data_IF_180720754280
#
_entry.id   IF_180720754280
#
_cell.length_a   1.000
_cell.length_b   1.000
_cell.length_c   1.000
_cell.angle_alpha   90.00
_cell.angle_beta   90.00
_cell.angle_gamma   90.00
#
_symmetry.space_group_name_H-M   'P 1'
#
loop_
_entity.id
_entity.type
_entity.pdbx_description
1 polymer ?
#
# COMPACT_ATOMS: atom_id res chain seq x y z
N UNK A 1 27.34 24.30 14.86
CA UNK A 1 28.78 23.52 15.90
C UNK A 1 28.99 22.12 15.20
N UNK A 2 29.51 21.61 14.75
CA UNK A 2 30.32 20.47 14.10
C UNK A 2 30.26 19.25 15.13
N UNK A 3 28.85 18.33 14.91
CA UNK A 3 28.77 17.55 16.08
C UNK A 3 29.84 16.46 15.49
N UNK A 4 30.73 15.52 16.22
CA UNK A 4 31.27 14.78 16.06
C UNK A 4 29.95 13.40 15.23
N UNK A 5 30.94 12.80 14.22
CA UNK A 5 30.18 12.13 13.60
C UNK A 5 29.35 11.00 14.56
N UNK A 6 29.90 10.36 15.34
CA UNK A 6 29.31 9.65 15.97
C UNK A 6 28.55 9.69 17.55
N UNK A 7 28.22 10.75 17.80
CA UNK A 7 27.58 11.20 18.24
C UNK A 7 26.54 11.63 17.65
N UNK A 8 26.89 12.03 16.65
CA UNK A 8 25.40 12.39 15.78
C UNK A 8 24.58 11.23 15.21
N UNK A 9 25.53 10.26 14.84
CA UNK A 9 24.76 8.78 14.48
C UNK A 9 24.38 8.50 15.56
N UNK A 10 24.44 8.60 16.91
CA UNK A 10 23.68 8.21 18.40
C UNK A 10 22.52 8.82 18.47
N UNK A 11 22.44 10.01 17.99
CA UNK A 11 21.19 10.57 18.36
C UNK A 11 20.16 10.24 16.77
N UNK A 12 20.43 10.67 15.93
CA UNK A 12 19.72 9.33 14.63
C UNK A 12 19.23 8.46 15.00
N UNK A 13 19.81 7.39 15.56
CA UNK A 13 19.55 6.05 16.46
C UNK A 13 18.22 6.56 17.42
N UNK A 14 18.58 7.51 17.59
CA UNK A 14 17.41 7.65 18.92
C UNK A 14 16.35 8.12 18.30
N UNK A 15 16.42 9.06 17.43
CA UNK A 15 15.37 9.49 16.51
C UNK A 15 14.56 8.96 15.44
N UNK A 16 15.13 7.42 15.52
CA UNK A 16 14.62 6.08 14.81
C UNK A 16 13.94 5.46 15.63
N UNK A 17 14.44 5.02 16.61
CA UNK A 17 13.16 4.71 17.94
C UNK A 17 12.04 5.27 17.97
N UNK A 18 12.35 6.91 17.74
CA UNK A 18 11.43 7.37 18.28
C UNK A 18 9.92 7.28 16.98
N UNK A 19 10.49 7.27 15.95
CA UNK A 19 9.88 6.91 14.95
C UNK A 19 9.01 5.78 14.49
N UNK A 20 9.53 4.70 15.15
CA UNK A 20 9.32 3.31 15.63
C UNK A 20 7.80 3.58 16.44
N UNK A 21 8.04 4.23 17.58
CA UNK A 21 7.27 3.75 18.24
C UNK A 21 5.83 4.98 17.97
N UNK A 22 5.86 6.24 17.21
CA UNK A 22 5.13 6.80 16.91
C UNK A 22 4.26 6.61 15.95
N UNK A 23 4.86 5.70 14.80
CA UNK A 23 4.11 4.89 13.63
C UNK A 23 3.77 3.70 14.13
N UNK A 24 4.33 2.94 15.09
CA UNK A 24 3.18 1.73 16.00
C UNK A 24 2.06 2.06 16.74
N UNK A 25 1.87 3.56 17.50
CA UNK A 25 1.04 3.95 18.11
C UNK A 25 0.41 4.46 17.16
N UNK A 26 0.64 5.10 15.98
CA UNK A 26 -0.51 5.33 15.31
C UNK A 26 -1.26 4.24 14.78
N UNK A 27 -0.74 3.24 14.08
CA UNK A 27 -0.85 2.23 13.56
C UNK A 27 -1.99 1.69 14.38
N UNK A 28 -1.97 0.84 15.51
CA UNK A 28 -2.34 0.11 16.56
C UNK A 28 -4.08 1.32 17.09
N UNK A 29 -3.47 2.71 16.97
CA UNK A 29 -4.72 3.11 17.38
C UNK A 29 -5.89 3.83 15.89
N UNK A 30 -5.17 3.50 14.99
CA UNK A 30 -5.93 3.26 13.37
C UNK A 30 -6.67 1.80 13.39
N UNK A 31 -6.03 1.29 13.96
CA UNK A 31 -6.76 -0.46 13.88
C UNK A 31 -7.98 -0.32 14.50
N UNK A 32 -7.68 0.03 16.05
CA UNK A 32 -9.21 -0.19 17.00
C UNK A 32 -10.36 0.76 16.48
N UNK A 33 -9.57 1.95 15.77
CA UNK A 33 -10.75 3.01 15.94
C UNK A 33 -11.63 2.85 14.74
N UNK A 34 -11.19 2.05 13.70
CA UNK A 34 -11.78 2.19 12.31
C UNK A 34 -11.85 0.56 12.27
N UNK A 35 -13.23 0.17 12.22
CA UNK A 35 -13.79 -1.26 11.64
C UNK A 35 -14.56 -0.90 10.48
N UNK A 36 -13.59 -1.19 9.67
CA UNK A 36 -13.61 -0.89 7.97
C UNK A 36 -13.43 -1.94 7.30
N UNK A 37 -13.84 -2.95 6.72
CA UNK A 37 -12.99 -4.23 6.00
C UNK A 37 -12.24 -4.22 4.49
N UNK A 38 -12.78 -2.82 3.83
CA UNK A 38 -11.96 -2.46 2.86
C UNK A 38 -10.46 -1.57 3.40
N UNK A 39 -10.82 -0.78 4.57
CA UNK A 39 -10.10 -0.31 5.10
C UNK A 39 -8.84 -1.46 5.97
N UNK A 40 -9.38 -2.27 6.41
CA UNK A 40 -8.60 -3.22 7.43
C UNK A 40 -7.68 -3.99 6.17
N UNK A 41 -8.30 -4.20 5.49
CA UNK A 41 -7.51 -5.26 4.80
C UNK A 41 -6.65 -4.73 3.79
N UNK A 42 -6.69 -3.61 3.62
CA UNK A 42 -5.57 -2.41 2.38
C UNK A 42 -5.03 -2.12 3.49
N UNK A 43 -4.99 -1.97 4.89
CA UNK A 43 -3.84 -1.86 5.61
C UNK A 43 -2.86 -2.91 6.47
N UNK A 44 -3.32 -4.24 5.68
CA UNK A 44 -2.56 -5.15 5.99
C UNK A 44 -1.07 -4.84 5.49
N UNK A 45 -0.70 -4.70 4.24
CA UNK A 45 0.57 -4.56 3.44
C UNK A 45 1.63 -3.46 4.29
N UNK A 46 0.70 -2.55 4.78
CA UNK A 46 1.75 -1.26 5.65
C UNK A 46 1.55 -1.72 7.03
N UNK A 47 0.89 -2.81 7.76
CA UNK A 47 1.13 -3.32 9.25
C UNK A 47 2.30 -3.92 8.62
N UNK A 48 2.55 -4.56 7.75
CA UNK A 48 4.05 -5.63 7.66
C UNK A 48 5.28 -4.97 7.01
N UNK A 49 4.40 -3.83 6.78
CA UNK A 49 5.85 -3.20 6.39
C UNK A 49 6.60 -2.28 7.93
N UNK A 50 5.66 -2.06 8.79
CA UNK A 50 6.13 -1.54 10.27
C UNK A 50 6.64 -2.46 10.74
N UNK A 51 5.92 -3.40 11.04
CA UNK A 51 6.72 -5.07 11.62
C UNK A 51 8.39 -5.14 11.34
N UNK A 52 8.33 -5.48 9.93
CA UNK A 52 9.64 -5.67 9.32
C UNK A 52 10.82 -4.28 9.22
N UNK A 53 10.51 -3.60 8.84
CA UNK A 53 11.41 -2.44 9.07
C UNK A 53 11.88 -2.29 10.66
N UNK A 54 10.82 -2.45 10.95
CA UNK A 54 11.27 -2.00 12.98
C UNK A 54 11.98 -3.59 13.29
N UNK A 55 11.85 -4.70 13.26
CA UNK A 55 12.61 -5.71 13.69
C UNK A 55 14.22 -5.66 12.93
N UNK A 56 14.11 -4.70 11.63
CA UNK A 56 15.27 -4.96 10.98
C UNK A 56 16.20 -4.02 11.73
N UNK A 57 15.48 -2.83 12.27
CA UNK A 57 16.31 -1.95 12.89
C UNK A 57 16.82 -2.56 14.61
N UNK A 58 16.01 -2.99 14.90
CA UNK A 58 16.15 -3.48 16.34
C UNK A 58 16.90 -5.11 16.15
N UNK A 59 17.47 -5.33 15.15
CA UNK A 59 18.42 -6.61 14.85
C UNK A 59 17.67 -7.89 15.41
N UNK A 60 16.19 -7.78 15.17
CA UNK A 60 15.56 -9.05 15.85
C UNK A 60 15.87 -10.40 14.93
N UNK A 61 16.46 -11.08 15.24
CA UNK A 61 16.67 -12.55 14.80
C UNK A 61 15.27 -13.15 13.97
N UNK A 62 15.51 -12.96 12.85
CA UNK A 62 14.29 -13.80 12.10
C UNK A 62 14.18 -15.74 12.34
N UNK A 63 13.75 -16.01 13.61
CA UNK A 63 13.31 -17.52 13.90
C UNK A 63 12.98 -18.69 12.70
N UNK A 64 12.98 -18.11 11.30
CA UNK A 64 12.72 -18.65 10.51
C UNK A 64 10.40 -19.29 10.90
N UNK A 65 10.54 -18.51 12.06
CA UNK A 65 8.68 -19.13 12.05
C UNK A 65 7.76 -18.54 11.22
N UNK A 66 6.84 -19.65 10.51
CA UNK A 66 6.01 -19.57 9.60
C UNK A 66 5.52 -17.83 9.40
N UNK A 67 5.08 -16.90 10.61
CA UNK A 67 4.40 -16.06 10.33
C UNK A 67 5.55 -14.32 9.87
N UNK A 68 7.30 -15.18 10.16
CA UNK A 68 8.17 -14.08 10.09
C UNK A 68 7.83 -13.84 8.57
N UNK A 69 7.91 -15.41 7.87
CA UNK A 69 7.72 -15.65 6.63
C UNK A 69 6.33 -14.52 5.41
N UNK A 70 5.43 -15.00 6.53
CA UNK A 70 4.10 -14.28 6.00
C UNK A 70 4.31 -13.20 5.62
N UNK A 71 5.09 -12.32 6.90
CA UNK A 71 4.95 -10.69 7.12
C UNK A 71 5.73 -10.50 6.10
N UNK A 72 6.67 -11.06 5.55
CA UNK A 72 7.63 -10.68 4.80
C UNK A 72 7.00 -10.72 3.33
N UNK A 73 6.84 -12.19 2.93
CA UNK A 73 5.91 -12.23 1.54
C UNK A 73 4.76 -11.18 1.44
N UNK A 74 3.51 -10.48 2.65
CA UNK A 74 2.79 -9.58 2.57
C UNK A 74 3.67 -8.03 2.42
N UNK A 75 4.81 -7.80 2.94
CA UNK A 75 5.71 -6.94 3.07
C UNK A 75 6.14 -6.66 1.14
N UNK A 76 6.55 -7.54 0.89
CA UNK A 76 6.86 -7.58 -0.44
C UNK A 76 6.01 -7.33 -1.24
N UNK A 77 4.71 -7.88 -1.10
CA UNK A 77 3.56 -6.95 -1.90
C UNK A 77 3.31 -6.18 -2.57
N UNK A 78 4.02 -4.86 -1.15
CA UNK A 78 3.76 -3.45 -1.75
C UNK A 78 4.58 -3.11 -3.41
N UNK A 79 5.56 -4.18 -3.41
CA UNK A 79 6.50 -3.62 -4.40
C UNK A 79 6.24 -4.79 -5.95
N UNK A 80 5.33 -5.67 -5.95
CA UNK A 80 5.22 -6.91 -6.61
C UNK A 80 5.10 -6.25 -8.12
N UNK A 81 4.77 -5.17 -8.38
CA UNK A 81 4.54 -4.02 -9.47
C UNK A 81 5.83 -3.22 -9.51
N UNK A 82 6.82 -3.59 -8.75
CA UNK A 82 8.02 -2.76 -8.96
C UNK A 82 9.01 -3.19 -10.29
N UNK A 83 8.85 -4.55 -10.03
CA UNK A 83 9.49 -5.69 -10.76
C UNK A 83 9.75 -5.69 -12.07
N UNK A 84 9.73 -7.12 -12.85
CA UNK A 84 9.34 -7.15 -14.27
C UNK A 84 7.98 -7.75 -14.23
N UNK A 85 7.42 -6.69 -15.16
CA UNK A 85 6.21 -7.01 -15.24
C UNK A 85 5.34 -8.72 -15.27
N UNK A 86 6.37 -9.60 -15.93
CA UNK A 86 5.71 -11.00 -16.01
C UNK A 86 5.06 -11.34 -14.47
N UNK A 87 6.02 -10.79 -13.45
CA UNK A 87 5.92 -11.11 -12.06
C UNK A 87 4.81 -10.92 -11.38
N UNK A 88 4.13 -9.09 -11.69
CA UNK A 88 2.42 -8.69 -11.54
C UNK A 88 1.95 -9.41 -12.26
N UNK A 89 2.03 -9.76 -14.11
CA UNK A 89 0.75 -10.40 -14.41
C UNK A 89 0.87 -12.10 -13.73
N UNK A 90 1.42 -12.39 -13.61
CA UNK A 90 1.63 -13.75 -12.70
C UNK A 90 0.97 -13.82 -11.62
N UNK A 91 1.06 -12.60 -10.55
CA UNK A 91 0.52 -12.78 -9.26
C UNK A 91 -1.34 -12.18 -9.50
N UNK A 92 -1.71 -11.45 -10.47
CA UNK A 92 -2.74 -11.03 -11.02
C UNK A 92 -3.66 -12.13 -11.85
N UNK A 93 -3.11 -13.20 -12.01
CA UNK A 93 -3.69 -14.57 -12.63
C UNK A 93 -3.56 -15.32 -11.40
N UNK A 94 -2.57 -15.71 -10.85
CA UNK A 94 -2.95 -16.37 -9.36
C UNK A 94 -4.53 -15.90 -8.40
N UNK A 95 -4.09 -14.45 -8.27
CA UNK A 95 -5.50 -14.32 -7.51
C UNK A 95 -6.66 -14.38 -8.49
N UNK A 96 -7.00 -14.27 -9.66
CA UNK A 96 -7.77 -14.37 -10.81
C UNK A 96 -8.52 -16.01 -10.55
N UNK A 97 -7.33 -16.58 -10.37
CA UNK A 97 -8.07 -17.91 -11.00
C UNK A 97 -8.24 -18.89 -9.65
N UNK A 98 -7.23 -18.46 -8.47
CA UNK A 98 -7.96 -18.51 -6.56
C UNK A 98 -9.48 -18.21 -6.61
N UNK A 99 -9.91 -17.00 -6.96
CA UNK A 99 -11.01 -16.42 -6.46
C UNK A 99 -11.91 -17.01 -7.59
N UNK A 100 -12.26 -17.25 -9.01
CA UNK A 100 -12.65 -17.96 -9.57
C UNK A 100 -13.14 -19.25 -9.47
N UNK A 101 -12.24 -20.02 -9.04
CA UNK A 101 -12.29 -21.19 -8.39
C UNK A 101 -12.94 -21.44 -6.74
N UNK A 102 -13.07 -20.50 -6.07
CA UNK A 102 -13.73 -20.09 -5.19
C UNK A 102 -14.99 -20.17 -5.18
N UNK A 103 -15.23 -18.99 -6.51
CA UNK A 103 -17.19 -18.69 -6.51
C UNK A 103 -17.29 -19.51 -7.16
N UNK A 104 -17.14 -20.43 -7.96
CA UNK A 104 -17.24 -21.61 -8.54
C UNK A 104 -17.99 -22.56 -8.29
N UNK A 105 -17.09 -23.07 -7.13
CA UNK A 105 -17.16 -23.89 -6.21
C UNK A 105 -18.54 -23.72 -5.50
N UNK A 106 -18.40 -22.83 -5.21
CA UNK A 106 -20.13 -22.29 -4.39
C UNK A 106 -21.30 -22.28 -5.10
N UNK A 107 -21.64 -22.77 -6.55
CA UNK A 107 -22.95 -22.98 -7.17
C UNK A 107 -23.10 -23.90 -6.89
N UNK A 108 -24.56 -24.39 -6.66
CA UNK A 108 -25.30 -25.90 -6.08
C UNK A 108 -25.16 -26.52 -7.15
N UNK A 109 -24.98 -26.28 -8.74
CA UNK A 109 -25.43 -27.33 -9.39
C UNK A 109 -24.16 -27.61 -10.34
N UNK A 110 -23.63 -28.28 -11.07
CA UNK A 110 -22.87 -28.57 -11.50
C UNK A 110 -22.49 -28.31 -12.92
N UNK A 111 -23.70 -28.13 -13.77
CA UNK A 111 -23.58 -27.36 -14.92
C UNK A 111 -23.86 -25.88 -14.76
N UNK A 112 -23.96 -25.28 -14.02
CA UNK A 112 -24.20 -24.21 -13.83
C UNK A 112 -22.42 -23.63 -13.66
N UNK A 113 -21.52 -24.79 -13.25
CA UNK A 113 -20.38 -24.10 -12.44
C UNK A 113 -19.37 -23.88 -14.38
N UNK A 114 -20.24 -24.20 -15.18
CA UNK A 114 -19.57 -24.31 -16.76
C UNK A 114 -19.88 -22.83 -17.66
N UNK A 115 -21.06 -22.31 -16.58
CA UNK A 115 -21.28 -21.25 -17.59
C UNK A 115 -20.79 -19.82 -17.10
N UNK A 116 -19.69 -19.63 -16.46
CA UNK A 116 -19.13 -18.33 -15.55
C UNK A 116 -20.24 -17.57 -15.31
N UNK A 117 -21.74 -17.58 -14.18
CA UNK A 117 -22.56 -17.05 -13.80
C UNK A 117 -22.13 -16.43 -12.11
N UNK A 118 -21.17 -17.18 -11.78
CA UNK A 118 -20.56 -16.30 -10.34
C UNK A 118 -19.82 -15.21 -10.65
N UNK A 119 -19.61 -14.23 -9.94
CA UNK A 119 -19.01 -13.04 -9.79
C UNK A 119 -17.50 -13.13 -8.73
N UNK A 120 -16.23 -13.04 -9.50
CA UNK A 120 -15.38 -13.52 -8.51
C UNK A 120 -13.90 -12.02 -8.74
N UNK A 121 -14.56 -10.87 -8.80
CA UNK A 121 -13.77 -9.57 -8.43
C UNK A 121 -14.73 -8.67 -8.27
N UNK A 122 -15.22 -8.08 -6.84
CA UNK A 122 -15.77 -6.76 -6.48
C UNK A 122 -14.51 -5.51 -6.70
N UNK A 123 -15.17 -4.70 -7.37
CA UNK A 123 -14.33 -2.97 -7.40
C UNK A 123 -15.54 -2.43 -6.58
N UNK A 124 -14.14 -1.38 -5.57
CA UNK A 124 -14.88 -0.65 -4.84
C UNK A 124 -14.71 1.37 -4.92
N UNK A 125 -15.56 1.58 -4.82
CA UNK A 125 -15.65 3.16 -5.39
C UNK A 125 -16.06 4.34 -4.45
N UNK A 126 -15.22 5.15 -4.64
CA UNK A 126 -16.44 6.42 -3.45
C UNK A 126 -17.12 6.93 -4.05
N UNK A 127 -17.60 7.54 -3.42
CA UNK A 127 -19.09 8.32 -4.27
C UNK A 127 -18.53 9.29 -5.29
N UNK A 128 -17.21 9.96 -5.49
CA UNK A 128 -16.70 10.58 -6.80
C UNK A 128 -16.37 9.60 -8.07
N UNK A 129 -16.40 8.56 -7.61
CA UNK A 129 -16.64 7.53 -8.57
C UNK A 129 -14.64 6.98 -8.22
N UNK A 130 -13.98 6.90 -7.90
CA UNK A 130 -12.66 6.75 -7.52
C UNK A 130 -12.71 5.18 -7.23
N UNK A 131 -11.63 4.38 -7.56
CA UNK A 131 -11.40 2.98 -7.28
C UNK A 131 -10.82 2.99 -6.04
N UNK A 132 -11.39 2.61 -4.53
CA UNK A 132 -10.41 2.13 -3.21
C UNK A 132 -9.75 0.85 -3.11
N UNK A 133 -10.74 0.12 -3.40
CA UNK A 133 -10.17 -1.56 -3.00
C UNK A 133 -10.69 -2.15 -4.33
N UNK A 134 -10.09 -3.36 -4.70
CA UNK A 134 -10.42 -4.64 -4.89
C UNK A 134 -10.27 -5.97 -4.43
N UNK A 135 -10.80 -7.17 -4.44
CA UNK A 135 -11.05 -8.15 -3.26
C UNK A 135 -10.02 -8.95 -3.93
N UNK A 136 -9.64 -9.06 -4.96
CA UNK A 136 -8.66 -10.04 -5.73
C UNK A 136 -7.78 -9.23 -5.25
N UNK A 137 -6.88 -8.58 -4.94
CA UNK A 137 -5.51 -7.83 -4.58
C UNK A 137 -6.25 -7.96 -2.55
N UNK A 138 -6.69 -7.88 -1.91
CA UNK A 138 -6.69 -7.89 -0.66
C UNK A 138 -6.78 -9.56 -0.61
N UNK A 139 -7.04 -10.24 -1.30
CA UNK A 139 -6.88 -12.02 -1.62
C UNK A 139 -5.21 -12.18 -1.51
N UNK A 140 -4.90 -11.88 -2.83
CA UNK A 140 -3.22 -11.97 -2.40
C UNK A 140 -3.00 -11.55 -1.28
N UNK A 141 -2.52 -10.00 -0.82
CA UNK A 141 -2.32 -10.03 0.42
C UNK A 141 -3.01 -10.44 1.72
N UNK A 142 -4.08 -11.35 1.68
CA UNK A 142 -3.93 -12.62 2.60
C UNK A 142 -3.42 -14.12 2.31
N UNK A 143 -2.59 -14.27 0.99
CA UNK A 143 -2.34 -15.31 0.70
C UNK A 143 -3.02 -16.74 1.46
N UNK A 144 -4.48 -16.46 0.76
CA UNK A 144 -5.06 -18.01 1.39
C UNK A 144 -5.00 -18.99 0.76
N UNK A 145 -4.53 -19.96 1.32
CA UNK A 145 -4.16 -21.52 1.04
C UNK A 145 -5.33 -21.86 0.18
N UNK A 146 -5.18 -22.28 -1.01
CA UNK A 146 -5.77 -23.27 -1.94
C UNK A 146 -6.25 -24.42 -1.13
N UNK A 147 -5.57 -25.26 0.08
CA UNK A 147 -6.00 -26.48 0.20
C UNK A 147 -6.24 -26.69 1.71
N UNK A 148 -6.40 -25.53 2.08
CA UNK A 148 -6.96 -26.03 3.87
C UNK A 148 -8.86 -25.68 4.35
N UNK A 149 -8.50 -26.61 4.88
CA UNK A 149 -9.93 -26.76 6.31
C UNK A 149 -10.37 -25.65 6.72
N UNK A 150 -9.94 -24.36 7.04
CA UNK A 150 -9.96 -23.24 7.60
C UNK A 150 -10.64 -22.47 6.67
N UNK A 151 -11.60 -21.79 6.31
CA UNK A 151 -12.65 -20.51 6.06
C UNK A 151 -11.46 -19.56 5.44
N UNK A 152 -12.12 -18.84 4.28
CA UNK A 152 -11.44 -17.76 4.20
C UNK A 152 -11.24 -16.69 4.96
N UNK A 153 -12.51 -16.53 6.19
CA UNK A 153 -12.46 -15.62 7.34
C UNK A 153 -11.64 -16.15 8.36
N UNK A 154 -10.97 -17.43 8.61
CA UNK A 154 -10.50 -18.11 9.53
C UNK A 154 -9.05 -17.33 9.51
N UNK A 155 -8.74 -17.32 7.57
CA UNK A 155 -7.13 -17.34 7.73
C UNK A 155 -7.20 -15.92 7.63
N UNK A 156 -7.96 -14.52 7.53
CA UNK A 156 -7.70 -13.86 7.84
C UNK A 156 -7.75 -13.27 8.80
N UNK A 157 -8.28 -13.80 10.05
CA UNK A 157 -8.05 -13.46 11.21
C UNK A 157 -6.60 -14.07 11.94
N UNK A 158 -6.53 -14.89 11.40
CA UNK A 158 -5.26 -15.80 11.55
C UNK A 158 -3.83 -14.36 11.43
N UNK A 159 -3.99 -14.29 9.82
CA UNK A 159 -2.88 -13.22 9.53
C UNK A 159 -2.92 -11.91 10.40
N UNK A 160 -4.08 -11.71 10.26
CA UNK A 160 -4.90 -10.02 11.58
C UNK A 160 -3.81 -10.25 12.99
N UNK A 161 -4.15 -11.30 13.53
CA UNK A 161 -3.82 -12.01 15.25
C UNK A 161 -2.37 -11.89 14.68
N UNK A 162 -1.45 -12.46 14.13
CA UNK A 162 -0.03 -12.20 13.77
C UNK A 162 0.29 -11.23 13.93
N UNK A 163 0.07 -10.60 12.75
CA UNK A 163 0.60 -9.08 12.61
C UNK A 163 0.03 -8.01 13.71
N UNK A 164 -1.08 -8.02 14.48
CA UNK A 164 -1.12 -7.44 15.79
C UNK A 164 -0.27 -7.81 16.89
N UNK A 165 0.21 -8.98 16.98
CA UNK A 165 1.09 -9.36 17.98
C UNK A 165 2.19 -9.15 17.75
N UNK A 166 2.70 -9.32 16.12
CA UNK A 166 4.27 -8.39 16.08
C UNK A 166 4.20 -7.26 16.31
N UNK A 167 3.17 -6.21 16.15
CA UNK A 167 3.02 -5.03 16.11
C UNK A 167 3.47 -4.56 18.22
N UNK A 168 2.25 -6.01 18.66
CA UNK A 168 2.34 -5.71 20.04
C UNK A 168 4.11 -6.11 20.71
N UNK A 169 4.92 -7.23 20.40
CA UNK A 169 5.70 -7.39 20.55
C UNK A 169 7.03 -6.49 20.63
N UNK A 170 6.85 -5.41 19.56
CA UNK A 170 7.87 -4.47 19.07
C UNK A 170 7.73 -3.04 20.12
N UNK A 171 6.33 -2.83 20.63
CA UNK A 171 6.24 -1.74 21.45
C UNK A 171 6.13 -1.97 22.94
N UNK A 172 5.89 -3.14 23.54
CA UNK A 172 5.89 -3.64 24.64
C UNK A 172 7.38 -4.07 25.09
N UNK A 173 7.68 -5.29 24.37
CA UNK A 173 8.59 -6.23 24.85
C UNK A 173 10.18 -4.87 24.87
N UNK A 174 10.02 -4.43 23.73
CA UNK A 174 11.28 -3.84 22.97
C UNK A 174 11.74 -2.20 23.56
N UNK A 175 10.00 -1.57 23.24
CA UNK A 175 10.23 -0.26 24.17
C UNK A 175 8.96 0.44 25.23
N UNK A 176 8.97 -1.51 25.75
CA UNK A 176 7.94 -0.97 26.92
C UNK A 176 6.83 -0.07 27.05
N UNK A 177 6.10 0.00 25.84
CA UNK A 177 4.83 0.62 26.06
C UNK A 177 3.52 -0.50 26.17
N UNK A 178 3.18 0.02 27.62
CA UNK A 178 1.77 -0.65 27.51
C UNK A 178 0.98 -0.23 27.24
N UNK A 179 0.61 0.99 27.39
CA UNK A 179 -0.35 1.70 26.28
C UNK A 179 -0.21 2.48 24.83
N UNK A 180 -0.79 1.09 24.10
CA UNK A 180 -0.46 0.90 22.94
C UNK A 180 -1.30 1.94 21.64
N UNK A 181 -2.51 2.65 22.16
CA UNK A 181 -3.32 2.95 21.68
C UNK A 181 -3.08 4.73 22.21
N UNK A 182 -3.13 5.56 21.55
CA UNK A 182 -2.70 6.76 21.88
C UNK A 182 -4.25 7.88 21.90
N UNK A 183 -5.03 7.39 22.42
CA UNK A 183 -5.95 8.51 22.75
C UNK A 183 -6.33 9.83 22.61
N UNK A 184 -4.83 10.59 22.68
CA UNK A 184 -4.89 11.89 21.49
C UNK A 184 -4.93 11.78 20.38
N UNK A 185 -4.97 10.73 19.66
CA UNK A 185 -4.87 10.69 18.08
C UNK A 185 -6.18 10.34 17.76
N UNK A 186 -6.85 11.42 16.98
CA UNK A 186 -7.99 11.54 16.49
C UNK A 186 -8.38 11.23 15.35
N UNK A 187 -8.98 10.59 14.54
CA UNK A 187 -9.66 9.93 13.30
C UNK A 187 -11.22 10.13 12.86
N UNK A 188 -11.01 10.99 11.49
CA UNK A 188 -12.06 11.06 10.90
C UNK A 188 -12.93 9.40 10.36
N UNK A 189 -14.41 9.29 10.15
CA UNK A 189 -15.39 8.69 9.83
C UNK A 189 -14.90 8.38 8.67
N UNK A 190 -14.53 7.21 8.31
CA UNK A 190 -14.09 6.45 6.95
C UNK A 190 -14.86 6.85 5.83
N UNK A 191 -14.43 7.55 4.86
CA UNK A 191 -15.20 7.90 3.88
C UNK A 191 -15.94 6.94 3.12
N UNK A 192 -17.21 7.14 2.43
CA UNK A 192 -18.35 6.40 2.31
C UNK A 192 -17.83 5.90 0.43
N UNK A 193 -18.36 4.31 0.44
CA UNK A 193 -17.86 4.03 -0.42
C UNK A 193 -19.05 2.90 -0.96
N UNK A 194 -19.36 2.49 -2.57
CA UNK A 194 -20.06 1.33 -2.95
C UNK A 194 -19.05 0.62 -3.46
N UNK A 195 -19.92 -0.49 -4.25
CA UNK A 195 -19.37 -1.56 -5.06
C UNK A 195 -20.01 -1.99 -6.41
N UNK A 196 -19.14 -2.26 -6.87
CA UNK A 196 -19.52 -3.58 -8.84
C UNK A 196 -19.00 -4.37 -8.52
N UNK A 197 -19.38 -5.59 -8.69
CA UNK A 197 -19.37 -7.17 -8.71
C UNK A 197 -18.98 -7.29 -10.05
N UNK A 198 -18.12 -8.06 -10.70
CA UNK A 198 -17.55 -8.49 -12.03
C UNK A 198 -17.23 -10.18 -12.29
N UNK A 199 -17.43 -10.64 -13.30
CA UNK A 199 -16.75 -12.27 -13.42
C UNK A 199 -16.03 -11.71 -14.26
N UNK A 200 -14.70 -11.67 -14.42
CA UNK A 200 -13.69 -11.29 -14.96
C UNK A 200 -13.43 -12.23 -16.30
N UNK A 201 -14.02 -13.24 -16.29
CA UNK A 201 -13.93 -14.23 -17.47
C UNK A 201 -14.96 -13.47 -18.60
N UNK A 202 -15.88 -12.85 -18.08
CA UNK A 202 -16.90 -11.92 -18.96
C UNK A 202 -16.36 -10.57 -19.67
N UNK A 203 -16.52 -10.47 -20.51
CA UNK A 203 -16.53 -8.93 -20.93
C UNK A 203 -17.22 -8.50 -20.76
N UNK A 204 -16.71 -6.77 -19.61
CA UNK A 204 -17.75 -5.83 -18.89
C UNK A 204 -17.12 -4.54 -19.60
N UNK A 205 -17.47 -3.49 -19.56
CA UNK A 205 -17.32 -2.21 -20.59
C UNK A 205 -16.63 -1.32 -19.22
N UNK A 206 -16.60 -1.69 -17.96
CA UNK A 206 -15.68 -1.39 -17.11
C UNK A 206 -14.20 -2.17 -17.60
N UNK A 207 -13.93 -2.60 -18.06
CA UNK A 207 -12.14 -2.96 -18.27
C UNK A 207 -12.18 -2.70 -19.93
N UNK A 208 -10.93 -1.91 -19.93
CA UNK A 208 -10.32 -1.74 -21.48
C UNK A 208 -10.14 -2.57 -22.56
N UNK A 209 -10.67 -2.72 -23.52
CA UNK A 209 -11.04 -3.27 -24.55
C UNK A 209 -9.74 -3.73 -25.34
N UNK A 210 -8.73 -2.74 -25.44
CA UNK A 210 -7.42 -3.00 -25.53
C UNK A 210 -6.50 -3.82 -24.93
N UNK A 211 -6.94 -3.83 -23.74
CA UNK A 211 -5.94 -5.38 -23.19
C UNK A 211 -6.71 -5.73 -23.01
N UNK A 212 -5.77 -7.28 -22.56
CA UNK A 212 -5.93 -8.52 -22.59
C UNK A 212 -6.62 -8.67 -21.01
N UNK A 213 -7.07 -9.56 -20.37
CA UNK A 213 -7.60 -9.69 -18.91
C UNK A 213 -6.48 -9.78 -17.88
N UNK A 214 -5.51 -10.42 -17.82
CA UNK A 214 -4.72 -10.35 -16.82
C UNK A 214 -3.87 -8.79 -16.60
N UNK A 215 -3.62 -7.63 -17.96
CA UNK A 215 -3.22 -6.27 -18.11
C UNK A 215 -3.96 -5.70 -17.24
N UNK A 216 -5.27 -5.61 -17.32
CA UNK A 216 -6.69 -5.15 -16.86
C UNK A 216 -6.27 -4.96 -15.27
N UNK A 217 -6.15 -6.68 -15.08
CA UNK A 217 -6.27 -6.46 -13.50
C UNK A 217 -4.85 -6.25 -12.92
N UNK A 218 -3.77 -6.33 -13.45
CA UNK A 218 -2.38 -5.60 -13.19
C UNK A 218 -2.81 -3.97 -13.13
N UNK A 219 -3.52 -3.24 -13.92
CA UNK A 219 -3.75 -1.90 -13.62
C UNK A 219 -4.78 -1.87 -12.76
N UNK A 220 -5.47 -2.56 -12.15
CA UNK A 220 -6.42 -2.45 -11.52
C UNK A 220 -6.33 -2.56 -9.86
N UNK A 221 -5.10 -3.61 -10.35
CA UNK A 221 -4.44 -3.88 -8.67
C UNK A 221 -3.46 -2.57 -8.04
N UNK A 222 -2.33 -2.12 -8.91
CA UNK A 222 -2.07 -0.48 -9.14
C UNK A 222 -3.11 0.48 -8.73
N UNK A 223 -3.71 0.59 -9.04
CA UNK A 223 -5.27 1.78 -8.45
C UNK A 223 -5.97 1.28 -7.58
N UNK A 224 -5.95 0.26 -7.26
CA UNK A 224 -6.90 0.29 -5.92
C UNK A 224 -6.15 0.41 -4.98
N UNK A 225 -4.63 0.21 -4.84
CA UNK A 225 -3.84 0.32 -4.17
C UNK A 225 -3.22 2.04 -3.90
N UNK A 226 -3.17 3.00 -4.80
CA UNK A 226 -3.32 4.10 -4.23
C UNK A 226 -4.75 5.04 -4.36
N UNK A 227 -5.89 4.25 -5.02
CA UNK A 227 -6.62 5.12 -4.76
C UNK A 227 -7.12 4.67 -3.41
N UNK A 228 -6.60 3.72 -2.71
CA UNK A 228 -6.93 3.07 -1.09
C UNK A 228 -6.42 4.50 -0.63
N UNK A 229 -5.22 4.84 -0.35
CA UNK A 229 -4.56 6.28 0.47
C UNK A 229 -5.28 6.93 0.15
N UNK A 230 -5.37 7.72 -1.26
CA UNK A 230 -6.02 8.78 -1.77
C UNK A 230 -7.09 9.15 -1.28
N UNK A 231 -8.03 8.14 -1.13
CA UNK A 231 -9.76 8.59 -1.03
C UNK A 231 -10.19 7.45 0.20
N UNK A 232 -9.60 6.81 0.60
CA UNK A 232 -9.93 6.23 1.53
C UNK A 232 -9.28 6.41 3.16
N UNK A 233 -7.59 6.38 3.39
CA UNK A 233 -6.55 6.70 4.20
C UNK A 233 -6.38 7.76 4.53
N UNK A 234 -5.78 8.80 3.52
CA UNK A 234 -5.53 9.99 3.58
C UNK A 234 -7.13 11.23 4.30
N UNK A 235 -8.04 10.79 4.00
CA UNK A 235 -9.17 11.84 4.87
C UNK A 235 -9.37 11.00 5.76
N UNK A 236 -9.13 10.27 6.36
CA UNK A 236 -9.60 9.46 7.70
C UNK A 236 -8.59 9.77 8.70
N UNK A 237 -7.54 10.72 8.34
CA UNK A 237 -6.04 11.90 9.05
C UNK A 237 -6.91 13.07 9.09
N UNK A 238 -7.32 13.68 9.99
CA UNK A 238 -7.50 14.97 9.80
C UNK A 238 -6.55 16.18 10.02
N UNK A 239 -4.82 15.89 10.38
CA UNK A 239 -4.07 16.58 10.18
C UNK A 239 -2.88 15.56 9.30
N UNK A 240 -1.78 16.40 8.74
CA UNK A 240 -0.90 15.96 8.28
C UNK A 240 -0.22 15.14 9.20
N UNK A 241 0.49 13.74 9.07
CA UNK A 241 1.23 12.79 9.92
C UNK A 241 2.32 12.40 9.40
N UNK A 242 3.58 12.15 10.18
CA UNK A 242 4.47 11.55 9.35
C UNK A 242 4.29 10.34 8.89
N UNK A 243 3.47 9.44 9.53
CA UNK A 243 3.74 7.45 8.90
C UNK A 243 2.53 7.90 8.14
N UNK A 244 1.29 9.10 8.06
CA UNK A 244 0.79 8.87 6.55
C UNK A 244 1.83 9.57 5.55
N UNK A 245 2.43 10.45 5.52
CA UNK A 245 3.64 10.84 4.37
C UNK A 245 4.29 9.45 4.21
N UNK A 246 4.76 8.85 5.03
CA UNK A 246 5.42 7.34 4.60
C UNK A 246 4.79 6.58 3.80
N UNK A 247 3.34 6.52 3.91
CA UNK A 247 2.90 5.59 3.31
C UNK A 247 2.14 6.35 1.57
N UNK A 248 2.13 7.42 1.85
CA UNK A 248 1.78 8.16 0.83
C UNK A 248 2.73 8.07 -0.41
N UNK A 249 4.31 8.13 0.13
CA UNK A 249 5.35 8.18 -0.61
C UNK A 249 5.54 6.64 -1.25
N UNK A 250 5.27 6.18 -0.45
CA UNK A 250 5.99 4.57 -0.44
C UNK A 250 5.04 3.94 -1.68
N UNK A 251 3.63 4.38 -1.25
CA UNK A 251 2.67 4.00 -2.72
C UNK A 251 3.01 4.64 -4.07
N UNK A 252 3.26 6.19 -3.90
CA UNK A 252 3.22 6.73 -5.10
C UNK A 252 4.14 6.63 -5.80
N UNK A 253 5.49 6.06 -5.34
CA UNK A 253 6.98 5.34 -5.44
C UNK A 253 6.58 4.61 -6.07
N UNK A 254 5.89 3.33 -5.69
CA UNK A 254 6.10 1.93 -6.46
C UNK A 254 4.91 1.96 -7.22
N UNK A 255 3.69 2.79 -7.37
CA UNK A 255 2.75 2.96 -8.42
C UNK A 255 3.87 3.50 -9.99
N UNK A 256 4.38 4.35 -9.65
CA UNK A 256 5.20 5.18 -10.22
C UNK A 256 6.26 4.31 -11.10
N UNK A 257 6.90 3.33 -10.47
CA UNK A 257 8.09 2.36 -11.15
C UNK A 257 7.22 1.04 -11.98
N UNK A 258 5.84 0.98 -11.21
CA UNK A 258 5.23 -0.05 -11.52
C UNK A 258 4.20 0.30 -12.82
N UNK A 259 3.62 1.62 -13.44
CA UNK A 259 3.65 2.26 -14.63
C UNK A 259 4.29 2.30 -15.33
N UNK A 260 6.03 2.71 -15.32
CA UNK A 260 7.28 2.72 -16.20
C UNK A 260 6.85 1.56 -16.37
N UNK A 261 7.13 0.05 -15.46
CA UNK A 261 7.70 -0.94 -16.02
C UNK A 261 6.38 -1.64 -16.99
N UNK A 262 5.42 -1.31 -16.90
CA UNK A 262 3.75 -1.36 -17.52
C UNK A 262 4.48 -0.81 -18.83
N UNK A 263 5.02 0.48 -19.07
CA UNK A 263 5.08 1.26 -20.16
C UNK A 263 6.10 0.47 -21.28
N UNK A 264 7.08 0.40 -20.60
CA UNK A 264 8.74 -0.29 -20.97
C UNK A 264 8.32 -1.82 -21.59
N UNK A 265 7.82 -2.38 -21.07
CA UNK A 265 6.92 -3.92 -21.83
C UNK A 265 6.43 -3.48 -23.15
N UNK A 266 5.25 -2.41 -23.28
CA UNK A 266 4.17 -2.31 -24.15
C UNK A 266 5.20 -1.64 -25.51
N UNK A 267 6.43 -0.87 -24.91
CA UNK A 267 7.35 -0.32 -26.16
C UNK A 267 8.10 -2.01 -26.72
N UNK A 268 8.34 -2.37 -25.56
CA UNK A 268 9.41 -3.46 -26.76
C UNK A 268 8.72 -4.45 -27.20
N UNK A 269 7.46 -5.12 -26.84
CA UNK A 269 6.93 -5.90 -27.61
C UNK A 269 5.92 -5.50 -28.63
N UNK A 270 6.82 -4.72 -29.43
CA UNK A 270 5.99 -3.91 -30.63
C UNK A 270 4.25 -4.02 -31.11
N UNK A 271 3.66 -3.72 -29.95
CA UNK A 271 2.49 -3.42 -29.57
C UNK A 271 2.21 -2.30 -30.18
N UNK A 272 2.48 -1.56 -30.98
CA UNK A 272 2.23 -0.34 -31.55
C UNK A 272 0.86 -0.27 -32.04
N UNK A 273 -0.06 -0.67 -31.13
CA UNK A 273 -1.74 -0.37 -31.30
C UNK A 273 -2.38 0.04 -30.29
N UNK A 274 -1.67 -0.27 -28.87
CA UNK A 274 -2.08 0.31 -27.52
C UNK A 274 -1.40 1.88 -27.81
N UNK A 275 -2.53 2.77 -27.59
CA UNK A 275 -2.10 4.02 -27.24
C UNK A 275 -1.62 4.47 -25.57
N UNK A 276 -0.28 4.59 -25.31
CA UNK A 276 -0.21 4.79 -24.16
C UNK A 276 -0.67 6.30 -23.84
N UNK A 277 -1.52 6.50 -23.09
CA UNK A 277 -1.87 8.13 -22.87
C UNK A 277 -0.66 8.70 -22.31
N UNK A 278 0.02 9.37 -23.17
CA UNK A 278 1.29 10.31 -22.67
C UNK A 278 1.15 11.75 -21.76
N UNK A 279 -0.07 10.70 -20.88
CA UNK A 279 -0.19 11.65 -19.41
C UNK A 279 1.14 12.22 -18.70
N UNK A 280 2.29 11.62 -18.96
CA UNK A 280 3.12 11.79 -18.17
C UNK A 280 3.99 12.87 -18.06
N UNK A 281 3.65 13.61 -19.60
CA UNK A 281 4.34 15.17 -19.54
C UNK A 281 4.27 16.20 -18.51
N UNK A 282 3.09 16.35 -17.64
CA UNK A 282 3.27 16.78 -16.57
C UNK A 282 4.09 15.84 -15.11
N UNK A 283 3.98 14.64 -14.82
CA UNK A 283 4.63 13.89 -14.12
C UNK A 283 6.18 13.98 -13.89
N UNK A 284 6.67 14.52 -15.36
CA UNK A 284 8.19 14.17 -14.96
C UNK A 284 8.31 15.26 -14.71
N UNK A 285 7.87 16.75 -14.40
CA UNK A 285 9.16 17.47 -13.00
C UNK A 285 8.63 17.28 -11.98
N UNK A 286 7.42 16.15 -11.53
CA UNK A 286 7.38 15.77 -10.33
C UNK A 286 8.03 14.49 -9.62
N UNK A 287 8.69 13.70 -10.13
CA UNK A 287 9.56 12.98 -10.57
C UNK A 287 10.82 13.20 -9.38
N UNK A 288 11.10 14.29 -9.32
CA UNK A 288 12.52 15.18 -8.85
C UNK A 288 12.12 14.65 -6.95
N UNK A 289 10.43 14.55 -6.53
CA UNK A 289 10.35 14.29 -4.94
C UNK A 289 10.78 12.79 -5.02
N UNK A 290 10.59 11.77 -6.03
CA UNK A 290 11.22 10.29 -5.93
C UNK A 290 12.68 9.97 -5.63
N UNK A 291 12.91 10.26 -4.46
CA UNK A 291 14.85 10.19 -4.32
C UNK A 291 15.27 8.37 -3.33
N UNK A 292 15.92 8.29 -3.78
CA UNK A 292 16.33 7.22 -3.61
C UNK A 292 16.61 6.96 -1.87
N UNK A 293 17.42 8.27 -1.34
CA UNK A 293 17.67 7.91 0.24
C UNK A 293 16.64 8.12 0.67
N UNK A 294 15.43 9.10 0.31
CA UNK A 294 14.30 9.05 0.89
C UNK A 294 13.69 8.20 0.96
N UNK A 295 13.47 7.27 -0.13
CA UNK A 295 13.29 5.69 -0.53
C UNK A 295 13.52 5.04 0.90
N UNK A 296 14.30 5.12 1.10
CA UNK A 296 15.51 3.95 1.61
C UNK A 296 14.82 4.40 3.48
N UNK A 297 14.52 5.67 3.32
CA UNK A 297 14.16 5.83 5.17
C UNK A 297 12.72 6.01 5.22
N UNK A 298 11.69 5.87 4.19
CA UNK A 298 10.46 5.42 4.38
C UNK A 298 10.18 3.97 4.11
N UNK A 299 11.32 3.30 3.78
CA UNK A 299 10.78 1.86 3.88
C UNK A 299 11.68 1.02 4.88
N UNK A 300 12.59 1.99 5.85
CA UNK A 300 13.35 1.43 6.39
C UNK A 300 13.24 2.30 7.72
N UNK A 301 13.79 2.29 9.03
CA UNK A 301 14.06 3.36 9.96
C UNK A 301 15.14 3.41 10.10
N UNK A 302 16.39 3.34 9.71
CA UNK A 302 18.02 3.59 9.46
C UNK A 302 17.60 5.23 8.76
N UNK A 303 18.16 5.71 9.58
CA UNK A 303 18.69 6.83 9.16
C UNK A 303 19.71 7.62 8.24
N UNK A 304 20.49 6.38 8.36
CA UNK A 304 21.68 6.27 7.92
C UNK A 304 22.23 5.50 6.40
N UNK A 305 22.81 5.98 5.70
CA UNK A 305 22.99 5.37 4.00
C UNK A 305 23.53 3.58 4.73
N UNK A 306 23.34 2.62 3.36
CA UNK A 306 24.47 1.71 3.21
C UNK A 306 25.92 1.98 3.33
N UNK A 307 26.65 3.19 3.97
CA UNK A 307 27.85 3.56 4.20
C UNK A 307 27.70 3.95 5.18
N UNK A 308 27.11 3.53 6.30
CA UNK A 308 26.58 3.99 7.62
C UNK A 308 26.83 5.76 7.88
N UNK A 309 26.73 6.35 6.85
CA UNK A 309 26.52 8.02 6.82
C UNK A 309 25.28 8.48 7.04
N UNK A 310 25.59 9.82 7.58
CA UNK A 310 23.85 10.38 8.16
C UNK A 310 22.86 10.73 7.04
N UNK A 311 21.88 10.71 6.79
CA UNK A 311 21.33 10.93 5.99
C UNK A 311 20.60 12.16 6.14
N UNK A 312 20.06 12.74 7.44
CA UNK A 312 19.78 14.19 7.63
C UNK A 312 21.23 15.39 7.98
N UNK A 313 21.20 16.04 7.29
CA UNK A 313 22.62 16.97 6.96
C UNK A 313 22.30 18.13 7.93
N UNK A 314 23.38 17.75 8.75
CA UNK A 314 23.54 18.66 10.25
C UNK A 314 23.18 20.46 10.24
N UNK A 315 22.92 20.65 8.94
CA UNK A 315 22.48 22.06 8.57
C UNK A 315 21.18 22.11 9.10
N UNK A 316 20.31 21.19 8.58
CA UNK A 316 18.71 20.85 8.14
C UNK A 316 18.17 20.54 9.27
N UNK A 317 19.12 19.51 10.28
CA UNK A 317 18.79 18.93 11.10
C UNK A 317 18.42 19.56 12.13
N UNK A 318 16.67 19.64 13.15
CA UNK A 318 16.22 19.98 14.10
C UNK A 318 15.26 18.91 14.71
N UNK A 319 15.32 18.26 16.39
CA UNK A 319 14.43 17.64 16.82
C UNK A 319 13.10 17.87 16.75
N UNK A 320 12.77 19.40 16.55
CA UNK A 320 11.07 19.71 16.55
C UNK A 320 10.46 19.74 15.20
N UNK A 321 11.08 19.81 14.21
CA UNK A 321 10.88 19.25 12.78
C UNK A 321 10.32 17.73 12.43
N UNK A 322 8.99 17.74 11.48
CA UNK A 322 8.51 16.31 11.17
C UNK A 322 9.62 15.73 10.83
N UNK A 323 10.29 14.57 10.77
CA UNK A 323 10.78 13.92 10.30
C UNK A 323 12.52 14.13 10.70
N UNK A 324 12.71 14.95 11.92
CA UNK A 324 13.61 15.48 12.13
C UNK A 324 14.97 16.33 11.13
N UNK A 325 14.28 16.91 9.97
CA UNK A 325 14.87 17.51 8.98
C UNK A 325 15.59 16.78 7.92
N UNK A 326 14.74 15.22 7.61
CA UNK A 326 14.86 14.16 6.57
C UNK A 326 14.45 15.12 5.21
N UNK A 327 13.47 15.91 5.13
CA UNK A 327 12.52 16.07 3.58
C UNK A 327 13.92 16.98 3.39
N UNK A 328 13.94 17.90 4.07
CA UNK A 328 14.87 19.41 3.72
C UNK A 328 15.98 19.10 3.14
N UNK A 329 16.34 17.28 4.41
CA UNK A 329 18.26 17.45 3.85
C UNK A 329 18.35 16.36 2.06
N UNK A 330 16.99 15.79 2.39
CA UNK A 330 16.29 15.19 0.64
C UNK A 330 16.12 16.11 -0.29
N UNK A 331 15.81 17.65 -0.27
CA UNK A 331 15.19 18.22 -1.02
C UNK A 331 15.92 19.58 -1.32
N UNK A 332 16.69 19.62 -1.06
CA UNK A 332 17.30 21.14 -0.53
C UNK A 332 16.57 22.40 0.19
N UNK A 333 16.60 21.36 1.44
CA UNK A 333 15.68 22.55 2.10
C UNK A 333 14.54 23.12 2.15
N UNK A 334 13.45 21.65 1.05
CA UNK A 334 12.18 21.55 0.96
C UNK A 334 11.65 21.61 2.03
N UNK A 335 10.60 22.37 2.94
CA UNK A 335 9.53 22.05 4.20
C UNK A 335 8.90 21.12 3.94
N UNK A 336 8.96 20.21 5.02
CA UNK A 336 7.74 19.29 5.18
C UNK A 336 6.30 19.57 4.97
N UNK A 337 6.20 20.31 5.31
CA UNK A 337 4.26 20.95 4.59
C UNK A 337 4.22 20.80 3.19
N UNK A 338 4.92 21.87 2.48
CA UNK A 338 5.33 21.59 0.96
C UNK A 338 5.51 20.36 0.52
N UNK A 339 6.78 19.21 0.92
CA UNK A 339 7.16 18.42 0.07
C UNK A 339 5.77 17.57 0.36
N UNK A 340 5.33 16.95 1.56
CA UNK A 340 3.77 16.23 1.87
C UNK A 340 2.97 16.84 0.64
N UNK A 341 2.55 17.81 1.00
CA UNK A 341 1.28 18.68 -0.46
C UNK A 341 1.43 18.10 -2.01
N UNK A 342 3.10 18.39 -1.96
CA UNK A 342 3.61 17.95 -3.98
C UNK A 342 3.68 16.36 -3.73
N UNK A 343 3.88 15.62 -2.75
CA UNK A 343 3.93 14.40 -3.12
C UNK A 343 2.74 13.42 -3.20
N UNK A 344 1.44 14.28 -2.12
CA UNK A 344 0.18 13.81 -2.52
C UNK A 344 -0.69 13.84 -3.36
N UNK A 345 -0.34 15.39 -4.62
CA UNK A 345 -0.62 15.88 -5.67
C UNK A 345 0.25 14.30 -6.69
N UNK A 346 1.19 14.22 -6.76
CA UNK A 346 1.67 13.09 -7.25
C UNK A 346 0.92 12.37 -6.93
N UNK A 347 0.56 11.74 -5.81
CA UNK A 347 -0.31 10.64 -5.67
C UNK A 347 -1.43 10.58 -6.62
N UNK A 348 -2.03 11.32 -6.29
CA UNK A 348 -3.41 11.55 -7.12
C UNK A 348 -3.28 11.70 -8.54
N UNK A 349 -2.17 12.26 -8.74
CA UNK A 349 -2.18 12.41 -10.54
C UNK A 349 -1.69 11.00 -11.21
N UNK A 350 -0.99 10.35 -10.58
CA UNK A 350 -0.60 8.97 -10.48
C UNK A 350 -2.25 7.84 -10.69
N UNK A 351 -2.82 8.62 -9.45
CA UNK A 351 -4.19 7.47 -9.32
C UNK A 351 -5.52 8.06 -10.70
N UNK A 352 -5.24 9.26 -11.05
CA UNK A 352 -5.90 9.75 -12.30
C UNK A 352 -5.79 9.50 -13.31
N UNK A 353 -4.42 8.87 -13.64
CA UNK A 353 -3.72 8.24 -14.67
C UNK A 353 -3.81 6.90 -14.91
N UNK A 354 -4.16 6.42 -13.87
CA UNK A 354 -4.47 5.08 -14.02
C UNK A 354 -6.03 4.80 -14.12
N UNK A 355 -6.96 5.32 -13.42
CA UNK A 355 -8.18 5.51 -13.38
C UNK A 355 -8.72 5.46 -15.09
N UNK A 356 -8.06 6.48 -15.73
CA UNK A 356 -8.34 6.30 -17.23
C UNK A 356 -8.42 5.56 -18.29
N UNK A 357 -8.04 4.27 -17.79
CA UNK A 357 -7.57 2.94 -18.56
C UNK A 357 -9.54 2.36 -18.20
N UNK A 358 -9.77 2.83 -17.17
CA UNK A 358 -11.39 1.56 -17.16
C UNK A 358 -12.82 3.30 -17.17
N UNK A 359 -13.52 2.77 -17.83
CA UNK A 359 -15.23 3.23 -18.01
C UNK A 359 -15.90 2.71 -16.94
N UNK A 360 -16.01 3.92 -16.06
CA UNK A 360 -16.98 4.03 -14.36
C UNK A 360 -18.29 4.33 -14.86
N UNK A 361 -19.69 3.32 -14.81
CA UNK A 361 -20.64 3.69 -14.67
C UNK A 361 -20.96 3.85 -13.45
N UNK A 362 -20.98 5.11 -12.36
CA UNK A 362 -21.49 5.47 -11.31
C UNK A 362 -23.19 4.59 -10.93
N UNK A 363 -23.60 5.00 -11.90
CA UNK A 363 -25.21 4.12 -11.72
C UNK A 363 -25.21 3.26 -11.63
N UNK A 364 -24.37 2.38 -11.82
CA UNK A 364 -24.00 0.52 -11.85
C UNK A 364 -23.66 0.44 -9.93
N UNK A 365 -23.13 1.30 -9.26
CA UNK A 365 -22.39 1.34 -8.05
C UNK A 365 -23.40 0.60 -7.17
N UNK A 366 -23.50 -0.24 -6.14
CA UNK A 366 -24.30 -0.91 -5.53
C UNK A 366 -24.13 -0.01 -4.33
N UNK A 367 -24.32 0.81 -3.23
CA UNK A 367 -24.39 1.56 -2.54
C UNK A 367 -24.97 0.50 -1.44
N UNK A 368 -24.55 -0.26 -0.63
CA UNK A 368 -24.95 -0.90 0.65
C UNK A 368 -24.95 0.23 2.04
N UNK A 369 -25.53 0.53 1.94
CA UNK A 369 -26.12 1.68 3.10
C UNK A 369 -26.79 0.78 4.06
N UNK A 370 -26.68 0.25 4.93
CA UNK A 370 -27.22 -0.58 5.79
C UNK A 370 -27.25 -1.68 6.13
N UNK A 371 -26.13 -2.42 7.22
CA UNK A 371 -25.91 -2.97 7.96
C UNK A 371 -25.42 -2.57 9.50
#
# INVERSE_FOLDING_TARGET
MNKNEDTYKSILKTHSNTLIVQDGKTLVTLLQSIHNSAMTLSLIPFCALYCRSAKEFLCIEENGNEIEKEVKDIRDGLKIFTGKYSKGKKMAVESDDQQNEIFQSKLRFSFTKKLNIHLNLGVYFNEQGKVVFDTQLASFYLNIPKSNEASSGAHAMMVGQKLGKEMAEILIKYYGINDLADGRILFNSVPKYGYIDFNTNKKNVFFNKNFDKETNLVLLHMLSTIGFVNNLLVPVFPDKNVWLLRIIYITAHNTWLGINKFRQHFEQEHQSKIEILDYTRGIKKDIKLLSTPFRNCMMHYDLVDKNNHPIILQEWYDSEKPLYGLVESCYDGMHFNQYYNEIYKLSQELEKYLLSYFTINRMNIHWDWDC
#
